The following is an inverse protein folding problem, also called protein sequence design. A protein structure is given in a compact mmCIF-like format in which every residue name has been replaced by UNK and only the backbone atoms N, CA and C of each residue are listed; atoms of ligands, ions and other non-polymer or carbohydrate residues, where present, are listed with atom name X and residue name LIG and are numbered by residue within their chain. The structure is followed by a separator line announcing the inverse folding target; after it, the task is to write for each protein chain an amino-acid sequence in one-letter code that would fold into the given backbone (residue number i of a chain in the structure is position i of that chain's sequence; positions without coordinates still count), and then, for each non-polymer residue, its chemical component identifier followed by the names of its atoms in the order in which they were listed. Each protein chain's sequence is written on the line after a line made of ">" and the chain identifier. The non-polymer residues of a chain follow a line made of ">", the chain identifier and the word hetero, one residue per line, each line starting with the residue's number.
data_IF_788946963530
#
_entry.id   IF_788946963530
#
_cell.length_a   1.000
_cell.length_b   1.000
_cell.length_c   1.000
_cell.angle_alpha   90.00
_cell.angle_beta   90.00
_cell.angle_gamma   90.00
#
_symmetry.space_group_name_H-M   'P 1'
#
loop_
_entity.id
_entity.type
_entity.pdbx_description
1 polymer ?
#
# COMPACT_ATOMS: atom_id res chain seq x y z
N UNK A 1 -13.75 -94.60 -7.95
CA UNK A 1 -14.65 -93.91 -7.40
C UNK A 1 -13.63 -92.54 -6.67
N UNK A 2 -13.32 -91.45 -7.25
CA UNK A 2 -12.61 -90.77 -7.16
C UNK A 2 -13.05 -88.93 -7.41
N UNK A 3 -13.86 -88.23 -6.39
CA UNK A 3 -14.52 -87.14 -6.31
C UNK A 3 -13.46 -85.95 -6.50
N UNK A 4 -13.40 -85.21 -7.46
CA UNK A 4 -13.19 -84.05 -7.22
C UNK A 4 -13.99 -82.73 -7.02
N UNK A 5 -13.56 -82.01 -6.00
CA UNK A 5 -14.43 -81.29 -5.26
C UNK A 5 -13.51 -79.43 -5.75
N UNK A 6 -14.34 -79.18 -6.88
CA UNK A 6 -14.03 -77.78 -6.89
C UNK A 6 -14.07 -76.67 -6.18
N UNK A 7 -12.71 -76.27 -5.58
CA UNK A 7 -12.90 -74.83 -5.02
C UNK A 7 -13.03 -73.46 -5.73
N UNK A 8 -14.07 -72.79 -5.67
CA UNK A 8 -14.82 -71.62 -6.28
C UNK A 8 -13.23 -70.35 -5.63
N UNK A 9 -12.47 -69.68 -6.24
CA UNK A 9 -12.20 -68.52 -5.27
C UNK A 9 -13.26 -67.28 -5.34
N UNK A 10 -13.63 -66.88 -4.01
CA UNK A 10 -14.26 -65.38 -3.63
C UNK A 10 -13.74 -64.28 -4.56
N UNK A 11 -13.63 -63.48 -5.06
CA UNK A 11 -13.02 -62.64 -5.10
C UNK A 11 -13.75 -61.61 -4.24
N UNK A 12 -13.48 -61.00 -3.55
CA UNK A 12 -13.61 -59.72 -2.80
C UNK A 12 -13.36 -58.20 -3.36
N UNK A 13 -14.17 -58.01 -3.83
CA UNK A 13 -14.25 -56.42 -4.39
C UNK A 13 -14.18 -55.02 -4.02
N UNK A 14 -13.05 -54.58 -3.58
CA UNK A 14 -13.12 -53.68 -2.55
C UNK A 14 -13.92 -52.19 -3.30
N UNK A 15 -15.09 -52.16 -2.77
CA UNK A 15 -15.33 -50.34 -3.57
C UNK A 15 -14.57 -49.37 -2.56
N UNK A 16 -14.09 -49.23 -3.22
CA UNK A 16 -13.20 -47.69 -3.14
C UNK A 16 -14.70 -46.52 -3.12
N UNK A 17 -15.13 -46.81 -1.51
CA UNK A 17 -15.92 -45.20 -1.34
C UNK A 17 -14.85 -43.95 -1.64
N UNK A 18 -15.10 -43.63 -3.22
CA UNK A 18 -14.40 -41.94 -3.33
C UNK A 18 -15.75 -40.90 -2.80
N UNK A 19 -15.53 -40.68 -1.53
CA UNK A 19 -16.37 -39.59 -1.15
C UNK A 19 -15.98 -38.20 -2.54
N UNK A 20 -17.05 -37.52 -2.51
CA UNK A 20 -16.83 -36.19 -2.92
C UNK A 20 -16.18 -35.41 -2.51
N UNK A 21 -15.32 -34.50 -3.05
CA UNK A 21 -14.70 -33.97 -2.36
C UNK A 21 -15.10 -33.13 -2.42
N UNK A 22 -16.51 -32.19 -1.96
CA UNK A 22 -17.15 -31.10 -1.55
C UNK A 22 -15.80 -30.06 -1.44
N UNK A 23 -15.74 -28.94 -2.94
CA UNK A 23 -15.30 -27.94 -3.00
C UNK A 23 -15.52 -26.92 -1.67
N UNK A 24 -14.33 -27.31 -0.56
CA UNK A 24 -14.59 -25.93 0.32
C UNK A 24 -14.64 -25.01 0.04
N UNK A 25 -16.22 -24.31 0.57
CA UNK A 25 -16.23 -23.13 0.69
C UNK A 25 -15.25 -21.99 1.17
N UNK A 26 -14.37 -20.97 0.14
CA UNK A 26 -13.75 -20.76 0.20
C UNK A 26 -14.46 -19.63 0.85
N UNK A 27 -13.36 -18.82 1.18
CA UNK A 27 -13.53 -17.59 2.17
C UNK A 27 -12.61 -16.31 1.11
N UNK A 28 -14.17 -15.35 1.11
CA UNK A 28 -14.15 -14.46 -0.15
C UNK A 28 -13.56 -13.12 0.77
N UNK A 29 -12.41 -12.61 0.04
CA UNK A 29 -12.03 -11.24 0.67
C UNK A 29 -12.00 -10.59 -0.81
N UNK A 30 -11.89 -9.43 -0.76
CA UNK A 30 -11.87 -8.00 -1.44
C UNK A 30 -10.58 -7.18 -1.71
N UNK A 31 -10.54 -7.02 -3.07
CA UNK A 31 -9.42 -5.97 -3.36
C UNK A 31 -9.51 -4.87 -4.36
N UNK A 32 -9.90 -3.37 -3.75
CA UNK A 32 -10.47 -2.78 -4.46
C UNK A 32 -8.58 -1.82 -4.82
N UNK A 33 -8.73 -1.89 -5.95
CA UNK A 33 -6.63 -1.09 -6.75
C UNK A 33 -7.23 -0.18 -7.93
N UNK A 34 -6.07 0.24 -8.17
CA UNK A 34 -6.26 0.57 -9.74
C UNK A 34 -5.53 -0.21 -10.52
N UNK A 35 -6.27 -1.46 -11.48
CA UNK A 35 -5.74 -2.04 -11.99
C UNK A 35 -5.90 -1.27 -13.77
N UNK A 36 -6.18 0.00 -14.27
CA UNK A 36 -6.06 0.57 -15.56
C UNK A 36 -5.92 2.29 -14.59
N UNK A 37 -5.55 2.74 -15.66
CA UNK A 37 -5.11 4.44 -15.69
C UNK A 37 -3.94 4.67 -15.18
N UNK A 38 -3.52 6.26 -15.17
CA UNK A 38 -1.77 6.75 -14.52
C UNK A 38 -1.64 5.72 -14.03
N UNK A 39 -2.33 5.24 -12.73
CA UNK A 39 -1.26 4.41 -11.48
C UNK A 39 -1.88 2.86 -11.97
N UNK A 40 -2.07 2.12 -12.65
CA UNK A 40 -2.02 0.93 -12.76
C UNK A 40 -0.95 0.47 -12.94
N UNK A 41 0.53 0.49 -12.56
CA UNK A 41 1.51 0.35 -12.87
C UNK A 41 2.13 -0.15 -10.95
N UNK A 42 1.46 0.94 -10.29
CA UNK A 42 1.49 0.88 -8.93
C UNK A 42 0.13 0.24 -8.32
N UNK A 43 -0.79 0.04 -8.66
CA UNK A 43 -1.88 -0.64 -8.46
C UNK A 43 -1.57 -2.47 -8.43
N UNK A 44 -0.77 -2.74 -9.70
CA UNK A 44 -0.69 -4.08 -10.15
C UNK A 44 0.27 -4.63 -8.98
N UNK A 45 1.10 -4.16 -8.74
CA UNK A 45 2.10 -4.08 -7.24
C UNK A 45 1.10 -4.37 -6.13
N UNK A 46 0.40 -3.80 -6.06
CA UNK A 46 -0.10 -3.96 -4.72
C UNK A 46 -1.04 -5.04 -5.21
N UNK A 47 -2.03 -5.51 -5.68
CA UNK A 47 -2.67 -6.88 -6.03
C UNK A 47 -1.77 -7.86 -6.25
N UNK A 48 -0.63 -7.95 -6.54
CA UNK A 48 0.82 -8.91 -6.21
C UNK A 48 1.07 -9.08 -4.96
N UNK A 49 1.48 -8.10 -4.38
CA UNK A 49 1.58 -8.14 -3.00
C UNK A 49 0.51 -8.76 -2.07
N UNK A 50 -0.63 -8.55 -2.31
CA UNK A 50 -2.26 -9.29 -2.08
C UNK A 50 -2.10 -10.55 -2.33
N UNK A 51 -1.56 -11.12 -3.48
CA UNK A 51 -2.23 -12.53 -3.78
C UNK A 51 -1.15 -13.48 -3.21
N UNK A 52 0.20 -12.73 -2.90
CA UNK A 52 1.26 -13.10 -2.50
C UNK A 52 0.91 -13.34 -0.70
N UNK A 53 0.78 -12.60 -0.20
CA UNK A 53 -0.04 -12.97 1.16
C UNK A 53 -1.03 -14.14 1.17
N UNK A 54 -2.01 -14.04 0.58
CA UNK A 54 -3.10 -14.96 0.20
C UNK A 54 -2.67 -16.10 0.06
N UNK A 55 -1.42 -16.18 -0.88
CA UNK A 55 -0.90 -17.79 -1.15
C UNK A 55 0.02 -18.11 0.13
N UNK A 56 0.60 -17.37 0.80
CA UNK A 56 1.25 -17.82 2.10
C UNK A 56 -0.22 -18.64 2.87
N UNK A 57 -0.87 -17.78 2.85
CA UNK A 57 -1.93 -18.00 3.99
C UNK A 57 -2.72 -19.57 3.88
N UNK A 58 -2.83 -19.62 2.62
CA UNK A 58 -3.31 -20.87 2.14
C UNK A 58 -2.45 -22.10 1.81
N UNK A 59 -1.46 -21.33 1.89
CA UNK A 59 -0.16 -22.65 1.84
C UNK A 59 -0.26 -23.35 3.13
N UNK A 60 -0.17 -22.45 4.38
CA UNK A 60 0.04 -22.81 6.04
C UNK A 60 -1.19 -23.27 6.02
N UNK A 61 -2.30 -23.68 5.48
CA UNK A 61 -3.86 -24.39 5.94
C UNK A 61 -4.70 -23.54 5.53
N UNK A 62 -4.82 -22.27 5.60
CA UNK A 62 -6.10 -21.21 5.78
C UNK A 62 -6.27 -21.29 6.76
N UNK A 63 -7.99 -20.55 6.78
CA UNK A 63 -8.49 -20.60 7.77
C UNK A 63 -9.12 -22.22 8.73
N UNK A 64 -8.99 -22.76 9.51
CA UNK A 64 -9.58 -24.08 10.00
C UNK A 64 -9.67 -25.06 8.68
N UNK A 65 -8.69 -25.06 7.56
CA UNK A 65 -8.71 -25.66 7.01
C UNK A 65 -9.22 -25.19 5.47
N UNK A 66 -10.00 -23.85 5.93
CA UNK A 66 -10.64 -23.26 4.46
C UNK A 66 -9.35 -22.25 3.67
N UNK A 67 -9.76 -22.22 2.68
CA UNK A 67 -9.08 -21.35 1.70
C UNK A 67 -9.18 -20.29 1.83
N UNK A 68 -8.18 -19.04 1.60
CA UNK A 68 -9.10 -17.83 1.56
C UNK A 68 -8.90 -17.49 -0.63
N UNK A 69 -10.06 -16.70 -0.69
CA UNK A 69 -10.17 -16.51 -2.13
C UNK A 69 -10.36 -14.67 -2.29
N UNK A 70 -9.16 -14.08 -3.22
CA UNK A 70 -9.34 -12.90 -3.38
C UNK A 70 -10.10 -12.68 -4.63
N UNK A 71 -11.05 -11.12 -4.46
CA UNK A 71 -11.48 -10.95 -5.56
C UNK A 71 -10.69 -9.50 -5.59
N UNK A 72 -10.53 -8.90 -7.06
CA UNK A 72 -9.98 -7.81 -7.05
C UNK A 72 -10.72 -6.99 -8.29
N UNK A 73 -11.05 -5.94 -7.92
CA UNK A 73 -12.12 -4.70 -8.49
C UNK A 73 -10.88 -3.65 -8.92
N UNK A 74 -11.72 -3.22 -10.33
CA UNK A 74 -10.60 -1.85 -10.32
C UNK A 74 -11.27 -0.62 -10.07
N UNK A 75 -10.99 -0.22 -8.92
CA UNK A 75 -10.40 1.22 -8.35
C UNK A 75 -10.43 2.54 -9.70
N UNK A 76 -9.67 2.47 -10.65
CA UNK A 76 -9.05 3.90 -11.59
C UNK A 76 -8.34 4.82 -10.34
N UNK A 77 -8.36 4.56 -9.63
CA UNK A 77 -7.71 5.92 -8.55
C UNK A 77 -8.53 6.76 -8.27
N UNK A 78 -10.14 6.34 -9.25
CA UNK A 78 -11.20 6.97 -8.86
C UNK A 78 -12.10 6.80 -8.05
N UNK A 79 -12.96 7.97 -7.62
CA UNK A 79 -13.88 8.36 -6.34
C UNK A 79 -15.21 7.20 -6.93
N UNK A 80 -15.59 7.37 -7.51
CA UNK A 80 -16.74 6.86 -8.03
C UNK A 80 -16.42 5.41 -8.94
N UNK A 81 -15.26 4.84 -9.60
CA UNK A 81 -15.18 3.64 -9.47
C UNK A 81 -14.52 2.92 -8.39
N UNK A 82 -13.95 3.66 -7.94
CA UNK A 82 -13.54 2.57 -6.19
C UNK A 82 -15.20 1.85 -6.04
N UNK A 83 -15.69 3.34 -5.31
CA UNK A 83 -17.40 2.91 -4.83
C UNK A 83 -18.05 1.81 -5.31
N UNK A 84 -18.35 1.60 -6.84
CA UNK A 84 -18.77 0.88 -7.32
C UNK A 84 -17.92 -0.44 -7.14
N UNK A 85 -16.99 -0.44 -7.01
CA UNK A 85 -15.61 -1.39 -6.82
C UNK A 85 -15.95 -2.22 -5.46
N UNK A 86 -16.02 -1.61 -4.55
CA UNK A 86 -16.45 -2.09 -3.37
C UNK A 86 -18.08 -2.55 -3.32
N UNK A 87 -18.91 -1.60 -3.73
CA UNK A 87 -19.95 -2.46 -3.74
C UNK A 87 -20.54 -3.95 -4.71
N UNK A 88 -20.02 -3.97 -5.48
CA UNK A 88 -19.84 -5.36 -6.08
C UNK A 88 -19.31 -6.02 -5.34
N UNK A 89 -17.57 -5.61 -4.43
CA UNK A 89 -17.55 -6.66 -4.04
C UNK A 89 -18.25 -7.48 -2.40
N UNK A 90 -18.94 -6.15 -2.38
CA UNK A 90 -19.73 -6.83 -0.80
C UNK A 90 -20.82 -7.37 -1.15
N UNK A 91 -21.88 -6.82 -1.96
CA UNK A 91 -22.82 -7.33 -2.82
C UNK A 91 -22.83 -8.63 -3.46
N UNK A 92 -22.45 -9.11 -4.11
CA UNK A 92 -22.02 -10.25 -5.32
C UNK A 92 -20.79 -11.23 -5.25
N UNK A 93 -19.79 -10.52 -4.27
CA UNK A 93 -18.84 -11.65 -4.15
C UNK A 93 -19.35 -11.51 -2.65
N UNK A 94 -19.60 -11.11 -2.10
CA UNK A 94 -20.40 -11.25 -0.71
C UNK A 94 -18.75 -11.36 0.32
N UNK A 95 -18.02 -10.74 0.38
CA UNK A 95 -16.80 -10.47 0.71
C UNK A 95 -16.77 -10.25 2.16
N UNK A 96 -15.82 -11.18 2.94
CA UNK A 96 -15.91 -10.88 4.77
C UNK A 96 -15.64 -9.61 5.18
N UNK A 97 -14.38 -8.66 4.19
CA UNK A 97 -13.77 -7.82 4.40
C UNK A 97 -12.74 -7.46 2.90
N UNK A 98 -12.44 -6.02 3.03
CA UNK A 98 -11.93 -5.31 1.94
C UNK A 98 -10.42 -5.20 2.38
N UNK A 99 -9.17 -5.53 1.44
CA UNK A 99 -8.30 -4.42 1.11
C UNK A 99 -9.03 -3.20 -0.35
N UNK A 100 -8.75 -1.67 0.82
CA UNK A 100 -9.31 -0.87 -0.11
C UNK A 100 -8.94 0.61 -0.09
N UNK A 101 -9.11 1.61 -1.01
CA UNK A 101 -8.46 1.65 -1.91
C UNK A 101 -7.41 2.32 -2.20
N UNK A 102 -6.34 2.73 -3.35
CA UNK A 102 -5.04 2.74 -3.26
C UNK A 102 -5.20 4.38 -2.97
N UNK A 103 -6.15 5.42 -4.23
CA UNK A 103 -5.75 6.85 -3.44
C UNK A 103 -6.33 7.52 -2.53
N UNK A 104 -6.36 8.34 -1.84
CA UNK A 104 -7.10 8.74 -0.78
C UNK A 104 -8.37 9.39 -0.93
N UNK A 105 -8.30 9.72 -2.27
CA UNK A 105 -9.81 10.39 -2.38
C UNK A 105 -10.88 9.09 -3.12
N UNK A 106 -9.87 8.18 -3.16
CA UNK A 106 -11.03 7.19 -3.70
C UNK A 106 -11.34 6.22 -2.35
N UNK A 107 -10.33 6.21 -1.36
CA UNK A 107 -10.59 5.38 -0.08
C UNK A 107 -11.64 6.26 0.87
N UNK A 108 -11.84 7.46 0.50
CA UNK A 108 -12.51 8.29 1.51
C UNK A 108 -13.73 8.00 0.94
N UNK A 109 -13.97 7.58 -0.51
CA UNK A 109 -15.53 7.56 -1.05
C UNK A 109 -15.89 5.76 -0.50
N UNK A 110 -15.05 5.11 -0.74
CA UNK A 110 -15.23 3.45 -0.31
C UNK A 110 -15.53 3.71 1.81
N UNK A 111 -15.61 4.59 1.90
CA UNK A 111 -15.37 4.28 3.84
C UNK A 111 -16.92 4.38 3.60
N UNK A 112 -17.94 5.16 3.33
CA UNK A 112 -19.33 5.49 3.62
C UNK A 112 -19.72 3.55 2.95
N UNK A 113 -19.47 3.04 2.47
CA UNK A 113 -20.16 1.91 1.97
C UNK A 113 -19.84 1.13 2.62
N UNK A 114 -18.40 0.72 2.99
CA UNK A 114 -17.58 -0.05 4.42
C UNK A 114 -18.70 -0.03 5.60
N UNK A 115 -19.35 1.32 6.04
CA UNK A 115 -20.20 1.34 7.02
C UNK A 115 -21.60 0.78 6.75
N UNK A 116 -21.67 1.80 5.78
CA UNK A 116 -23.04 1.19 4.95
C UNK A 116 -23.73 -0.55 5.53
N UNK A 117 -22.48 -1.17 4.67
CA UNK A 117 -22.60 -2.48 5.05
C UNK A 117 -21.64 -3.76 6.21
N UNK A 118 -21.53 -2.64 7.24
CA UNK A 118 -20.43 -2.85 7.90
C UNK A 118 -19.19 -4.18 8.13
N UNK A 119 -19.19 -3.83 6.60
CA UNK A 119 -17.21 -4.50 6.32
C UNK A 119 -16.03 -4.00 6.73
N UNK A 120 -15.47 -4.58 7.49
CA UNK A 120 -14.18 -4.28 7.76
C UNK A 120 -13.15 -3.83 6.47
N UNK A 121 -12.37 -2.53 6.91
CA UNK A 121 -11.59 -2.21 5.62
C UNK A 121 -10.03 -1.72 6.25
N UNK A 122 -9.43 -2.74 5.77
CA UNK A 122 -7.69 -2.39 5.92
C UNK A 122 -7.63 -1.56 4.53
N UNK A 123 -6.68 -0.59 4.84
CA UNK A 123 -5.55 0.35 3.77
C UNK A 123 -4.53 0.65 3.98
N UNK A 124 -3.27 0.16 3.50
CA UNK A 124 -1.79 0.42 3.39
C UNK A 124 -1.11 1.54 2.81
N UNK A 125 -1.94 2.14 2.02
CA UNK A 125 -1.33 2.85 1.09
C UNK A 125 -1.70 4.40 1.30
N UNK A 126 -3.13 4.88 1.50
CA UNK A 126 -3.62 6.36 1.57
C UNK A 126 -3.16 6.94 2.89
N UNK A 127 -2.66 7.89 2.73
CA UNK A 127 -2.15 9.16 3.71
C UNK A 127 -2.80 10.69 3.48
N UNK A 128 -4.03 10.32 3.67
CA UNK A 128 -4.72 11.43 4.06
C UNK A 128 -5.20 11.44 5.62
N UNK A 129 -4.67 12.61 6.44
CA UNK A 129 -5.05 12.61 7.41
C UNK A 129 -6.96 12.27 7.91
N UNK A 130 -7.83 12.38 7.17
CA UNK A 130 -9.33 12.60 7.57
C UNK A 130 -9.83 11.41 7.32
N UNK A 131 -8.91 10.45 7.07
CA UNK A 131 -9.41 9.11 6.69
C UNK A 131 -9.68 8.18 7.85
N UNK A 132 -8.96 8.67 9.15
CA UNK A 132 -9.25 8.42 10.27
C UNK A 132 -9.15 8.80 11.85
N UNK A 133 -8.98 10.94 10.94
CA UNK A 133 -9.53 11.64 12.00
C UNK A 133 -10.59 12.16 11.22
N UNK A 134 -12.27 12.21 11.58
CA UNK A 134 -12.57 11.53 12.76
C UNK A 134 -12.67 10.41 12.22
N UNK A 135 -12.43 9.53 13.83
CA UNK A 135 -12.56 7.73 13.54
C UNK A 135 -13.92 7.11 12.76
N UNK A 136 -13.44 6.20 11.97
CA UNK A 136 -13.90 5.57 10.99
C UNK A 136 -14.08 4.07 11.73
N UNK A 137 -15.44 3.62 12.49
CA UNK A 137 -15.24 2.70 12.56
C UNK A 137 -15.37 1.13 12.00
N UNK A 138 -15.39 0.84 11.23
CA UNK A 138 -15.16 -0.13 10.00
C UNK A 138 -13.52 0.15 9.12
N UNK A 139 -12.75 1.14 9.00
CA UNK A 139 -11.86 1.95 8.30
C UNK A 139 -9.97 1.44 9.67
N UNK A 140 -9.42 0.87 9.12
CA UNK A 140 -8.00 0.14 9.63
C UNK A 140 -6.87 1.18 8.79
N UNK A 141 -6.25 1.98 9.05
CA UNK A 141 -5.12 2.22 8.12
C UNK A 141 -3.59 1.87 8.51
N UNK A 142 -2.39 0.88 8.31
CA UNK A 142 -1.88 0.47 8.79
C UNK A 142 -0.30 1.05 8.27
N UNK A 143 -0.66 2.27 7.37
CA UNK A 143 0.56 3.14 7.11
C UNK A 143 0.46 4.76 7.78
N UNK A 144 1.14 5.16 7.98
CA UNK A 144 1.44 6.57 8.62
C UNK A 144 0.67 7.50 7.85
N UNK A 145 0.47 8.37 7.98
CA UNK A 145 -0.85 9.38 7.72
C UNK A 145 0.35 10.93 7.11
N UNK A 146 0.33 11.60 6.43
CA UNK A 146 1.14 12.91 6.06
C UNK A 146 1.12 14.14 7.12
N UNK A 147 0.00 13.58 8.24
CA UNK A 147 0.31 14.41 9.77
C UNK A 147 1.64 14.04 10.11
N UNK A 148 2.15 12.91 10.07
CA UNK A 148 3.09 12.15 11.01
C UNK A 148 4.30 12.27 10.04
N UNK A 149 4.48 12.25 8.97
CA UNK A 149 5.19 12.27 7.63
C UNK A 149 5.87 13.72 7.95
N UNK A 150 4.97 14.93 7.82
CA UNK A 150 5.42 16.23 8.15
C UNK A 150 5.81 16.16 9.02
N UNK A 151 5.73 15.76 10.25
CA UNK A 151 6.06 15.95 11.51
C UNK A 151 7.80 15.84 11.39
N UNK A 152 8.18 14.67 10.96
CA UNK A 152 9.48 14.26 10.68
C UNK A 152 10.41 14.25 9.28
N UNK A 153 9.71 14.66 8.13
CA UNK A 153 10.44 14.62 7.08
C UNK A 153 10.93 16.57 6.79
N UNK A 154 9.99 17.04 7.42
CA UNK A 154 9.76 18.58 6.97
C UNK A 154 10.82 18.76 8.20
N UNK A 155 11.23 18.56 9.17
CA UNK A 155 12.15 18.92 10.03
C UNK A 155 13.37 18.31 9.11
N UNK A 156 13.48 16.81 8.68
CA UNK A 156 14.55 16.20 7.74
C UNK A 156 15.06 16.87 6.82
N UNK A 157 14.47 17.82 5.74
CA UNK A 157 14.49 18.58 4.86
C UNK A 157 14.84 19.82 4.96
N UNK A 158 14.51 20.24 6.17
CA UNK A 158 14.78 22.08 6.70
C UNK A 158 16.62 21.82 7.40
N UNK A 159 16.54 20.58 8.39
CA UNK A 159 17.90 21.24 8.96
C UNK A 159 19.24 19.91 8.38
N UNK A 160 18.57 18.61 8.44
CA UNK A 160 19.58 17.90 7.70
C UNK A 160 20.00 18.03 5.83
N UNK A 161 19.18 18.55 5.04
CA UNK A 161 19.25 18.87 3.37
C UNK A 161 19.52 20.16 3.50
N UNK A 162 18.90 21.16 4.33
CA UNK A 162 19.28 22.40 4.71
C UNK A 162 18.31 23.46 3.37
N UNK A 163 17.26 22.71 3.24
CA UNK A 163 16.38 23.42 2.34
C UNK A 163 15.71 24.57 3.09
N UNK A 164 15.81 25.78 2.43
CA UNK A 164 14.60 26.71 3.27
C UNK A 164 13.59 27.24 2.05
N UNK A 165 13.47 27.32 1.08
CA UNK A 165 12.59 27.58 -0.02
C UNK A 165 12.20 26.83 -0.97
N UNK A 166 11.05 25.59 -0.77
CA UNK A 166 10.57 25.13 -1.61
C UNK A 166 9.34 25.10 -2.76
N UNK A 167 9.96 24.90 -4.24
CA UNK A 167 8.35 25.04 -4.94
C UNK A 167 8.06 23.51 -5.06
N UNK A 168 6.67 23.43 -4.48
CA UNK A 168 5.52 22.35 -4.23
C UNK A 168 4.95 21.94 -5.63
N UNK A 169 4.79 20.70 -6.14
CA UNK A 169 4.16 20.63 -7.25
C UNK A 169 3.80 19.31 -7.10
N UNK A 170 2.38 18.65 -6.69
CA UNK A 170 1.83 18.12 -5.71
C UNK A 170 0.36 17.39 -7.03
N UNK A 171 0.12 16.53 -6.93
CA UNK A 171 -1.53 15.75 -7.71
C UNK A 171 -2.43 16.50 -7.01
N UNK A 172 -3.39 16.68 -7.55
CA UNK A 172 -4.34 17.56 -7.33
C UNK A 172 -5.50 16.39 -6.61
N UNK A 173 -5.39 16.21 -5.82
CA UNK A 173 -6.13 14.87 -4.81
C UNK A 173 -5.80 15.03 -3.32
N UNK A 174 -7.06 14.39 -2.60
CA UNK A 174 -6.70 14.26 -1.10
C UNK A 174 -5.20 14.13 -0.25
N UNK A 175 -4.56 13.42 -1.15
CA UNK A 175 -3.06 13.05 -0.79
C UNK A 175 -1.99 13.94 -1.32
N UNK A 176 -2.39 14.55 -2.17
CA UNK A 176 -1.27 15.77 -2.71
C UNK A 176 -1.80 17.13 -2.01
N UNK A 177 -3.02 17.60 -1.56
CA UNK A 177 -3.41 18.40 -0.68
C UNK A 177 -3.41 18.34 0.29
N UNK A 178 -3.41 17.47 1.01
CA UNK A 178 -2.88 17.21 2.09
C UNK A 178 -1.23 16.84 2.79
N UNK A 179 -0.82 16.52 1.94
CA UNK A 179 0.88 16.60 2.51
C UNK A 179 1.41 18.10 2.27
N UNK A 180 0.61 18.47 0.98
CA UNK A 180 1.07 20.39 1.27
C UNK A 180 0.55 20.99 2.75
N UNK A 181 -0.26 21.16 3.02
CA UNK A 181 -1.33 21.07 4.16
C UNK A 181 -0.52 20.52 5.36
N UNK A 182 -0.57 19.69 5.59
CA UNK A 182 0.77 18.66 6.61
C UNK A 182 1.80 19.52 6.62
N UNK A 183 2.50 19.85 5.58
CA UNK A 183 4.27 20.22 5.68
C UNK A 183 4.33 21.93 6.29
N UNK A 184 3.77 22.31 5.55
CA UNK A 184 3.19 23.64 5.41
C UNK A 184 3.84 24.36 6.94
N UNK A 185 2.93 23.91 7.73
CA UNK A 185 3.25 24.72 9.51
C UNK A 185 4.44 24.25 9.72
N UNK A 186 4.57 22.81 9.66
CA UNK A 186 6.12 22.49 10.27
C UNK A 186 7.59 22.76 9.29
N UNK A 187 7.45 22.67 8.37
CA UNK A 187 8.28 23.78 7.28
C UNK A 187 8.75 25.24 8.00
N UNK A 188 7.72 25.69 8.47
CA UNK A 188 7.66 26.96 8.64
C UNK A 188 8.28 26.99 10.54
N UNK A 189 7.80 26.12 11.40
CA UNK A 189 8.58 25.58 12.75
C UNK A 189 10.50 26.12 12.66
N UNK A 190 10.43 25.37 11.47
CA UNK A 190 11.78 25.02 10.91
C UNK A 190 12.58 25.96 10.04
N UNK A 191 12.18 27.51 9.85
CA UNK A 191 12.43 28.75 9.16
C UNK A 191 12.50 27.90 7.73
N UNK A 192 11.72 27.32 7.58
CA UNK A 192 11.95 26.89 6.12
C UNK A 192 10.21 27.11 5.26
N UNK A 193 9.93 27.22 4.10
CA UNK A 193 8.66 27.83 3.14
C UNK A 193 8.45 26.96 2.46
N UNK A 194 7.18 27.04 1.57
CA UNK A 194 6.72 26.71 0.60
C UNK A 194 6.49 28.20 -0.47
N UNK A 195 7.39 28.20 -1.35
CA UNK A 195 7.73 29.34 -1.76
C UNK A 195 6.63 29.63 -3.03
N UNK A 196 5.89 28.58 -4.01
CA UNK A 196 5.15 28.07 -5.07
C UNK A 196 4.52 26.83 -4.20
N UNK A 197 3.55 26.66 -4.66
CA UNK A 197 2.43 25.32 -4.30
C UNK A 197 1.39 25.30 -5.68
N UNK A 198 1.76 24.17 -6.74
CA UNK A 198 0.79 24.25 -8.16
C UNK A 198 0.63 22.59 -7.55
N UNK A 199 -0.39 22.11 -8.49
CA UNK A 199 -1.31 21.23 -8.39
C UNK A 199 -1.52 20.70 -9.67
N UNK A 200 -1.27 19.06 -10.00
CA UNK A 200 -1.25 18.99 -11.38
C UNK A 200 -2.38 17.63 -11.66
N UNK A 201 -3.21 16.95 -12.77
CA UNK A 201 -4.15 16.22 -12.55
C UNK A 201 -3.23 14.82 -12.73
N UNK A 202 -3.57 13.76 -12.64
CA UNK A 202 -3.15 12.12 -12.58
C UNK A 202 -2.93 12.32 -14.40
N UNK A 203 -2.34 11.95 -15.27
CA UNK A 203 -2.20 11.47 -16.14
C UNK A 203 -1.64 12.68 -16.94
N UNK A 204 -1.50 14.04 -16.49
CA UNK A 204 -1.10 15.05 -17.26
C UNK A 204 0.44 14.87 -17.79
N UNK A 205 0.77 14.76 -18.77
CA UNK A 205 1.82 14.91 -19.95
C UNK A 205 2.70 15.98 -19.87
N UNK A 206 2.77 17.07 -19.86
CA UNK A 206 3.10 18.68 -20.09
C UNK A 206 3.10 19.32 -18.76
N UNK A 207 4.47 19.45 -18.21
CA UNK A 207 4.79 19.95 -16.68
C UNK A 207 5.77 21.17 -16.98
N UNK A 208 6.28 21.49 -18.42
CA UNK A 208 7.22 22.24 -18.33
C UNK A 208 6.91 23.72 -17.64
N UNK A 209 5.38 24.23 -17.61
CA UNK A 209 5.31 25.39 -17.23
C UNK A 209 5.21 25.72 -15.63
N UNK A 210 4.68 24.53 -14.82
CA UNK A 210 4.96 24.04 -13.91
C UNK A 210 6.49 24.09 -13.15
N UNK A 211 7.54 23.54 -13.92
CA UNK A 211 8.34 23.14 -13.64
C UNK A 211 9.15 24.49 -13.54
N UNK A 212 8.87 25.92 -15.01
CA UNK A 212 9.39 26.98 -15.40
C UNK A 212 8.86 27.58 -13.69
N UNK A 213 7.64 28.06 -13.43
CA UNK A 213 7.15 28.51 -12.76
C UNK A 213 7.74 27.94 -10.72
N UNK A 214 8.13 26.56 -11.12
CA UNK A 214 9.28 26.56 -9.98
C UNK A 214 10.42 27.06 -10.05
N UNK A 215 11.38 27.46 -10.90
CA UNK A 215 12.54 27.99 -11.18
C UNK A 215 12.49 29.37 -10.76
N UNK A 216 11.61 30.55 -11.38
CA UNK A 216 11.62 31.74 -11.40
C UNK A 216 11.19 32.14 -9.97
N UNK A 217 10.48 31.39 -8.71
CA UNK A 217 10.78 31.46 -7.52
C UNK A 217 11.70 31.51 -6.94
N UNK A 218 12.89 31.56 -7.29
CA UNK A 218 14.48 31.01 -6.72
C UNK A 218 14.28 30.08 -5.22
N UNK A 219 13.64 29.10 -5.63
CA UNK A 219 13.60 28.22 -4.81
C UNK A 219 14.92 27.44 -4.88
N UNK A 220 15.56 27.16 -3.30
CA UNK A 220 16.52 26.04 -3.04
C UNK A 220 16.05 24.67 -3.51
N UNK A 221 14.98 24.20 -3.27
CA UNK A 221 14.34 22.56 -3.52
C UNK A 221 13.24 22.28 -3.93
N UNK A 222 13.09 21.34 -4.93
CA UNK A 222 11.22 21.65 -5.46
C UNK A 222 10.92 20.21 -4.16
N UNK A 223 9.27 20.05 -3.91
CA UNK A 223 9.03 19.30 -3.39
C UNK A 223 7.54 18.59 -3.87
N UNK A 224 7.82 17.01 -4.32
CA UNK A 224 6.64 16.23 -5.19
C UNK A 224 6.15 15.79 -4.56
N UNK A 225 4.97 15.71 -5.05
CA UNK A 225 3.85 14.33 -4.30
C UNK A 225 3.17 13.75 -5.55
N UNK A 226 3.33 12.48 -5.52
CA UNK A 226 2.88 11.89 -6.88
C UNK A 226 3.29 10.71 -6.93
N UNK A 227 2.80 9.65 -8.10
CA UNK A 227 2.33 8.17 -8.51
C UNK A 227 4.08 8.49 -9.36
N UNK A 228 4.46 6.84 -9.67
CA UNK A 228 5.39 6.37 -10.36
C UNK A 228 5.57 6.70 -11.95
N UNK A 229 4.65 6.72 -12.40
CA UNK A 229 4.70 7.50 -14.01
C UNK A 229 4.47 8.92 -14.11
N UNK A 230 3.86 9.61 -13.23
CA UNK A 230 2.94 11.26 -13.19
C UNK A 230 5.00 11.61 -13.02
N UNK A 231 5.08 11.07 -12.07
CA UNK A 231 6.58 11.62 -10.97
C UNK A 231 8.07 11.14 -12.07
N UNK A 232 7.71 10.46 -13.21
CA UNK A 232 8.89 10.17 -13.76
C UNK A 232 9.10 10.99 -15.16
N UNK A 233 7.44 11.37 -14.98
CA UNK A 233 7.61 12.03 -16.56
C UNK A 233 7.58 13.53 -15.86
N UNK A 234 7.77 13.83 -14.72
CA UNK A 234 8.32 15.42 -14.61
C UNK A 234 9.63 15.54 -14.09
N UNK A 235 10.26 14.22 -13.86
CA UNK A 235 12.24 14.17 -13.28
C UNK A 235 12.46 14.25 -14.72
N UNK A 236 12.07 13.17 -15.95
CA UNK A 236 12.17 13.81 -17.23
C UNK A 236 12.66 15.22 -17.57
N UNK A 237 11.48 16.02 -17.77
CA UNK A 237 11.39 17.24 -18.05
C UNK A 237 12.01 18.07 -17.26
N UNK A 238 11.99 17.87 -15.64
CA UNK A 238 13.42 18.77 -14.92
C UNK A 238 14.65 18.46 -15.18
N UNK A 239 15.06 17.40 -15.99
CA UNK A 239 16.18 17.15 -16.37
C UNK A 239 16.52 17.99 -18.17
N UNK A 240 15.52 17.70 -18.75
CA UNK A 240 15.16 18.57 -20.03
C UNK A 240 15.25 20.00 -19.89
N UNK A 241 15.02 20.38 -18.51
CA UNK A 241 15.21 22.01 -18.55
C UNK A 241 16.35 22.22 -18.15
N UNK A 242 17.21 21.68 -17.61
CA UNK A 242 18.53 21.82 -17.26
C UNK A 242 18.89 22.23 -15.33
N UNK A 243 17.35 21.62 -14.79
CA UNK A 243 17.34 22.35 -13.39
C UNK A 243 17.95 21.04 -12.59
N UNK A 244 18.65 21.69 -11.47
CA UNK A 244 19.90 20.87 -10.55
C UNK A 244 19.50 21.02 -9.41
N UNK A 245 18.44 21.61 -8.72
CA UNK A 245 17.44 21.38 -7.48
C UNK A 245 17.32 20.50 -7.00
N UNK A 246 17.83 20.17 -5.21
CA UNK A 246 17.39 18.96 -4.34
C UNK A 246 15.96 18.61 -4.80
N UNK A 247 15.74 17.32 -4.50
CA UNK A 247 13.90 16.91 -5.01
C UNK A 247 14.29 15.92 -3.62
N UNK A 248 13.04 16.50 -3.09
CA UNK A 248 12.31 15.51 -2.09
C UNK A 248 11.05 15.25 -2.28
N UNK A 249 10.34 13.78 -2.17
CA UNK A 249 9.52 13.50 -2.55
C UNK A 249 8.84 12.97 -1.40
N UNK A 250 7.33 12.57 -1.70
CA UNK A 250 6.28 11.47 -1.13
C UNK A 250 5.56 10.96 -2.46
N UNK A 251 4.76 9.74 -1.99
CA UNK A 251 4.71 8.64 -2.69
C UNK A 251 5.72 7.86 -3.06
N UNK A 252 5.62 7.25 -5.04
CA UNK A 252 5.97 6.40 -5.45
C UNK A 252 7.44 6.52 -6.39
N UNK A 253 8.08 7.63 -5.42
CA UNK A 253 9.54 8.03 -6.02
C UNK A 253 10.52 6.80 -5.98
N UNK A 254 10.55 6.09 -5.08
CA UNK A 254 11.67 4.70 -5.04
C UNK A 254 11.07 3.50 -4.91
N UNK A 255 10.34 3.29 -6.13
CA UNK A 255 9.47 2.17 -6.56
C UNK A 255 10.47 1.59 -7.81
N UNK A 256 10.78 0.18 -7.73
CA UNK A 256 11.28 0.07 -9.31
C UNK A 256 10.29 0.38 -10.53
N UNK A 257 9.21 0.83 -10.56
CA UNK A 257 8.26 1.26 -11.53
C UNK A 257 8.94 2.68 -11.98
N UNK A 258 8.97 3.67 -10.78
CA UNK A 258 9.41 4.60 -10.97
C UNK A 258 10.81 4.44 -11.69
N UNK A 259 12.06 4.18 -10.89
CA UNK A 259 13.26 3.74 -11.47
C UNK A 259 13.25 3.43 -13.06
N UNK A 260 12.43 2.35 -13.63
CA UNK A 260 12.27 1.73 -15.21
C UNK A 260 11.94 3.14 -15.77
N UNK A 261 10.87 3.87 -15.24
CA UNK A 261 10.39 4.70 -15.73
C UNK A 261 11.23 6.22 -16.32
N UNK A 262 11.99 6.50 -14.92
CA UNK A 262 12.41 7.64 -14.88
C UNK A 262 14.04 7.58 -15.48
N UNK A 263 14.43 6.20 -14.97
CA UNK A 263 16.04 5.87 -15.44
C UNK A 263 17.12 6.60 -14.95
N UNK A 264 18.17 7.58 -15.52
CA UNK A 264 19.27 8.17 -14.67
C UNK A 264 18.40 9.48 -14.34
N UNK A 265 16.85 10.02 -14.48
CA UNK A 265 16.48 11.33 -14.10
C UNK A 265 15.83 10.72 -12.56
N UNK A 266 16.17 9.21 -11.74
CA UNK A 266 15.23 9.18 -10.68
C UNK A 266 16.39 9.42 -9.33
N UNK A 267 17.90 9.89 -10.36
CA UNK A 267 19.60 9.99 -9.18
C UNK A 267 18.65 10.64 -8.04
N UNK A 268 19.05 10.79 -6.89
CA UNK A 268 19.27 12.18 -5.87
C UNK A 268 17.80 12.52 -5.16
N UNK A 269 17.00 12.06 -5.89
CA UNK A 269 15.45 12.04 -5.17
C UNK A 269 15.72 11.39 -4.10
N UNK A 270 15.55 12.19 -2.71
CA UNK A 270 14.98 11.73 -1.55
C UNK A 270 13.06 11.49 -1.24
N UNK A 271 12.68 10.44 -0.66
CA UNK A 271 11.40 10.02 -0.48
C UNK A 271 11.59 9.60 1.00
N UNK A 272 10.07 9.76 1.30
CA UNK A 272 10.30 9.58 2.77
C UNK A 272 8.74 8.45 2.73
N UNK A 273 9.29 7.40 3.03
CA UNK A 273 7.70 5.80 2.89
C UNK A 273 8.45 5.28 4.35
N UNK A 274 7.15 4.32 4.27
CA UNK A 274 7.51 3.07 5.09
C UNK A 274 8.30 2.10 4.51
N UNK A 275 8.76 2.42 3.55
CA UNK A 275 9.83 0.48 2.78
C UNK A 275 10.72 1.74 1.84
N UNK A 276 11.74 0.77 2.18
CA UNK A 276 13.03 0.89 0.81
C UNK A 276 13.99 -0.05 1.06
N UNK A 277 15.33 0.31 0.60
CA UNK A 277 16.06 -1.50 0.28
C UNK A 277 16.88 -0.92 1.72
N UNK A 278 17.16 -1.84 2.60
CA UNK A 278 17.92 -1.55 3.51
C UNK A 278 16.89 -1.75 4.78
N UNK A 279 15.56 -1.48 5.02
CA UNK A 279 14.75 -2.14 5.98
C UNK A 279 15.25 -3.50 6.00
N UNK A 280 16.13 -3.25 7.86
CA UNK A 280 16.29 -4.23 8.37
C UNK A 280 15.49 -4.46 9.62
N UNK A 281 14.68 -5.66 9.43
CA UNK A 281 13.97 -6.59 10.83
C UNK A 281 13.85 -8.13 10.54
N UNK A 282 13.16 -8.56 11.41
CA UNK A 282 13.60 -10.16 10.82
C UNK A 282 12.11 -10.18 9.65
N UNK A 283 10.76 -9.70 10.56
CA UNK A 283 10.21 -9.72 9.10
C UNK A 283 10.29 -9.33 7.73
N UNK A 284 10.48 -8.27 7.71
CA UNK A 284 11.21 -7.40 6.41
C UNK A 284 12.35 -8.22 5.60
N UNK A 285 12.99 -9.53 6.51
CA UNK A 285 13.67 -9.70 5.90
C UNK A 285 13.62 -11.36 5.42
N UNK A 286 11.73 -11.93 6.15
CA UNK A 286 11.36 -12.96 6.06
C UNK A 286 10.75 -12.86 4.75
N UNK A 287 9.53 -11.71 4.51
CA UNK A 287 9.15 -11.15 3.74
C UNK A 287 9.70 -10.78 2.60
N UNK A 288 11.03 -10.33 2.21
CA UNK A 288 11.86 -10.09 0.93
C UNK A 288 12.34 -11.68 0.56
N UNK A 289 12.87 -12.38 1.35
CA UNK A 289 13.40 -13.66 0.95
C UNK A 289 12.42 -14.27 0.51
N UNK A 290 11.16 -14.65 0.70
CA UNK A 290 10.29 -15.33 0.39
C UNK A 290 9.59 -14.49 -0.65
N UNK A 291 9.47 -13.29 -0.80
CA UNK A 291 9.20 -12.72 -2.06
C UNK A 291 9.79 -13.18 -2.99
N UNK A 292 11.16 -12.83 -3.10
CA UNK A 292 12.50 -13.28 -4.36
C UNK A 292 12.63 -14.89 -4.90
N UNK A 293 11.98 -15.69 -3.54
CA UNK A 293 11.89 -17.06 -3.94
C UNK A 293 10.91 -17.21 -5.25
N UNK A 294 10.02 -16.26 -5.46
CA UNK A 294 8.75 -16.49 -6.77
C UNK A 294 8.81 -15.08 -7.50
N UNK A 295 9.30 -14.07 -7.19
CA UNK A 295 9.33 -12.84 -7.93
C UNK A 295 10.92 -12.60 -8.14
N UNK A 296 11.18 -11.70 -9.66
CA UNK A 296 12.40 -11.31 -9.36
C UNK A 296 12.60 -9.53 -9.06
N UNK A 297 14.00 -9.77 -8.43
CA UNK A 297 14.00 -8.53 -7.65
C UNK A 297 13.39 -8.12 -6.63
N UNK A 298 13.64 -6.68 -5.77
CA UNK A 298 13.24 -6.38 -4.55
C UNK A 298 12.00 -6.10 -4.35
N UNK A 299 11.40 -6.39 -3.57
CA UNK A 299 9.82 -6.09 -3.24
C UNK A 299 9.65 -4.62 -3.41
N UNK A 300 8.69 -3.87 -3.90
CA UNK A 300 8.42 -2.31 -4.14
C UNK A 300 7.81 -2.16 -3.00
N UNK A 301 7.82 -0.67 -3.09
CA UNK A 301 6.39 -0.03 -1.99
C UNK A 301 5.17 -0.80 -1.69
N UNK A 302 4.03 -0.80 -2.92
CA UNK A 302 3.30 -1.14 -2.92
C UNK A 302 2.74 -2.63 -3.04
N UNK A 303 4.26 -3.68 -3.65
CA UNK A 303 3.82 -4.77 -3.46
C UNK A 303 4.08 -5.10 -2.05
N UNK A 304 5.01 -4.77 -1.30
CA UNK A 304 4.73 -4.68 0.50
C UNK A 304 3.33 -3.90 0.76
N UNK A 305 3.15 -2.94 0.05
CA UNK A 305 1.85 -2.52 0.88
C UNK A 305 0.44 -3.06 0.89
N UNK A 306 0.11 -3.92 -0.56
CA UNK A 306 -0.67 -5.01 -0.81
C UNK A 306 -0.69 -6.50 0.14
N UNK A 307 0.74 -7.17 0.46
CA UNK A 307 1.11 -7.88 1.15
C UNK A 307 0.48 -7.49 2.81
N UNK A 308 0.82 -6.29 3.22
CA UNK A 308 0.66 -6.16 4.97
C UNK A 308 -0.89 -5.53 4.69
N UNK A 309 -1.56 -5.28 4.01
CA UNK A 309 -3.10 -4.77 3.87
C UNK A 309 -3.77 -6.22 4.22
N UNK A 310 -3.28 -7.12 3.37
CA UNK A 310 -4.04 -8.27 3.12
C UNK A 310 -3.71 -9.27 4.25
N UNK A 311 -2.39 -9.39 5.05
CA UNK A 311 -1.66 -9.90 6.02
C UNK A 311 -2.51 -9.56 7.13
N UNK A 312 -2.53 -8.28 7.69
CA UNK A 312 -3.82 -7.51 8.70
C UNK A 312 -4.94 -8.28 8.30
N UNK A 313 -5.76 -8.10 7.19
CA UNK A 313 -7.12 -9.04 7.64
C UNK A 313 -6.88 -10.59 7.84
N UNK A 314 -5.81 -11.11 7.38
CA UNK A 314 -5.31 -12.81 7.76
C UNK A 314 -5.34 -12.69 8.81
N UNK A 315 -4.37 -12.30 9.47
CA UNK A 315 -3.95 -12.44 11.17
C UNK A 315 -5.31 -12.11 12.21
N UNK A 316 -5.94 -10.68 11.90
CA UNK A 316 -7.65 -10.44 12.43
C UNK A 316 -7.92 -11.60 12.76
N UNK A 317 -8.37 -12.06 11.18
CA UNK A 317 -9.34 -13.80 11.00
C UNK A 317 -8.58 -15.15 12.03
N UNK A 318 -7.39 -15.27 11.86
CA UNK A 318 -7.26 -16.04 13.05
C UNK A 318 -7.07 -15.86 14.86
N UNK A 319 -6.98 -14.30 14.89
CA UNK A 319 -7.09 -14.02 15.92
C UNK A 319 -8.60 -14.18 16.65
N UNK A 320 -9.91 -13.90 15.71
CA UNK A 320 -10.91 -14.37 15.32
C UNK A 320 -11.38 -15.37 15.99
N UNK A 321 -10.72 -16.07 15.21
CA UNK A 321 -11.39 -17.79 14.74
C UNK A 321 -12.81 -17.61 13.99
N UNK A 322 -12.65 -16.78 13.20
CA UNK A 322 -14.28 -16.52 12.33
C UNK A 322 -14.11 -15.33 11.22
N UNK A 323 -15.48 -15.71 10.53
CA UNK A 323 -15.11 -14.50 9.22
C UNK A 323 -16.13 -13.72 9.59
N UNK A 324 -16.50 -13.96 10.62
CA UNK A 324 -17.93 -12.64 11.22
C UNK A 324 -17.29 -11.24 10.83
N UNK A 325 -18.08 -10.42 10.60
CA UNK A 325 -17.79 -9.00 10.45
C UNK A 325 -17.30 -8.32 11.27
N UNK A 326 -18.26 -8.07 12.52
CA UNK A 326 -18.05 -7.87 13.88
C UNK A 326 -16.93 -8.21 14.30
N UNK A 327 -17.17 -9.73 14.68
CA UNK A 327 -15.96 -10.46 15.35
C UNK A 327 -14.36 -9.84 14.54
N UNK A 328 -13.99 -9.71 13.25
CA UNK A 328 -12.93 -9.33 12.49
C UNK A 328 -12.89 -7.73 12.73
N UNK A 329 -13.51 -7.17 12.90
CA UNK A 329 -13.70 -5.87 13.52
C UNK A 329 -13.18 -5.06 14.75
N UNK A 330 -13.68 -6.44 15.76
CA UNK A 330 -13.34 -6.56 17.45
C UNK A 330 -11.85 -6.95 17.16
N UNK A 331 -11.29 -8.09 16.69
CA UNK A 331 -9.63 -8.54 16.25
C UNK A 331 -8.49 -7.49 16.06
N UNK A 332 -9.24 -6.93 15.14
CA UNK A 332 -8.31 -5.94 14.30
C UNK A 332 -8.30 -4.47 14.93
N UNK A 333 -9.16 -4.00 15.75
CA UNK A 333 -8.97 -2.99 16.95
C UNK A 333 -7.93 -3.68 18.43
N UNK A 334 -7.91 -4.91 18.59
CA UNK A 334 -7.09 -5.17 19.43
C UNK A 334 -5.88 -5.95 18.93
N UNK A 335 -5.58 -6.03 17.92
CA UNK A 335 -4.83 -6.76 16.51
C UNK A 335 -3.25 -6.00 17.31
N UNK A 336 -2.17 -7.25 17.44
CA UNK A 336 -0.75 -6.71 17.18
C UNK A 336 -0.23 -7.63 16.76
N UNK A 337 0.44 -7.27 15.33
CA UNK A 337 1.44 -8.09 15.06
C UNK A 337 2.38 -7.65 14.60
N UNK A 338 4.08 -8.48 14.21
CA UNK A 338 5.45 -8.01 13.81
C UNK A 338 5.10 -8.10 12.20
N UNK A 339 4.87 -6.59 11.39
CA UNK A 339 5.24 -6.50 10.19
C UNK A 339 6.41 -5.91 9.54
N UNK A 340 6.54 -6.29 8.16
CA UNK A 340 8.02 -5.90 7.67
C UNK A 340 7.71 -4.21 7.66
N UNK A 341 7.30 -3.66 8.64
CA UNK A 341 7.28 -2.11 8.70
C UNK A 341 6.96 -1.71 10.26
N UNK A 342 7.49 -2.36 11.01
CA UNK A 342 6.79 -2.61 12.37
C UNK A 342 6.00 -3.22 12.74
N UNK A 343 5.65 -3.12 14.10
CA UNK A 343 4.33 -4.08 14.76
C UNK A 343 3.25 -2.91 14.40
N UNK A 344 2.23 -3.76 13.48
CA UNK A 344 1.01 -2.86 13.23
C UNK A 344 -0.03 -3.42 14.68
N UNK A 345 -0.33 -2.18 15.39
CA UNK A 345 -0.82 -2.12 16.90
C UNK A 345 -2.06 -0.48 15.95
N UNK A 346 -3.33 -0.33 16.53
CA UNK A 346 -4.26 0.26 15.61
C UNK A 346 -4.32 1.03 17.10
N UNK A 347 -4.43 2.58 16.85
CA UNK A 347 -5.02 3.40 18.11
C UNK A 347 -6.71 3.64 18.29
N UNK A 348 -6.93 4.13 19.16
CA UNK A 348 -8.40 4.76 18.96
C UNK A 348 -9.09 5.10 18.14
N UNK A 349 -8.20 5.52 16.87
CA UNK A 349 -8.91 6.12 15.68
C UNK A 349 -8.31 4.96 14.56
N UNK A 350 -7.86 3.61 14.91
CA UNK A 350 -7.83 2.60 13.92
C UNK A 350 -6.39 2.72 13.02
N UNK A 351 -5.67 3.89 12.99
CA UNK A 351 -4.51 4.44 12.80
C UNK A 351 -3.19 3.34 13.42
N UNK A 352 -2.51 2.75 12.52
CA UNK A 352 -1.20 2.34 13.00
C UNK A 352 0.03 3.26 12.94
N UNK A 353 0.79 3.28 13.97
CA UNK A 353 2.38 4.25 13.96
C UNK A 353 2.59 2.99 13.36
N UNK A 354 3.91 3.43 12.42
CA UNK A 354 4.85 2.43 12.50
C UNK A 354 6.33 3.05 12.07
N UNK A 355 7.41 2.44 11.70
CA UNK A 355 8.51 3.13 11.41
C UNK A 355 8.62 4.20 9.64
N UNK A 356 8.87 4.78 9.80
CA UNK A 356 8.96 6.10 8.77
C UNK A 356 11.07 5.85 8.17
N UNK A 357 10.58 5.64 7.06
CA UNK A 357 12.31 6.05 6.32
C UNK A 357 12.49 6.73 5.46
N UNK A 358 13.30 7.39 5.38
CA UNK A 358 14.13 8.58 4.58
C UNK A 358 15.26 8.10 3.44
N UNK A 359 14.76 7.80 2.70
CA UNK A 359 15.60 6.81 1.34
C UNK A 359 16.52 8.24 0.67
N UNK A 360 17.48 8.10 -0.16
CA UNK A 360 17.99 8.84 -1.54
C UNK A 360 18.22 7.59 -2.28
N UNK A 361 17.62 7.74 -3.48
CA UNK A 361 17.64 7.30 -4.99
C UNK A 361 19.35 7.12 -5.09
N UNK A 362 19.92 6.35 -5.31
CA UNK A 362 21.00 5.76 -5.57
C UNK A 362 21.06 4.68 -6.52
N UNK A 363 21.59 4.84 -7.93
CA UNK A 363 22.27 3.49 -8.81
C UNK A 363 20.72 2.70 -8.92
N UNK A 364 19.75 3.56 -9.08
CA UNK A 364 18.20 2.41 -9.52
C UNK A 364 17.91 1.71 -8.08
N UNK A 365 18.12 2.48 -6.97
CA UNK A 365 17.42 2.04 -5.18
C UNK A 365 17.17 2.99 -4.70
N UNK A 366 16.31 2.72 -3.61
CA UNK A 366 15.60 3.72 -2.79
C UNK A 366 16.48 3.00 -1.82
N UNK A 367 17.84 4.10 -1.33
CA UNK A 367 18.61 3.48 -0.51
C UNK A 367 18.09 4.59 1.10
N UNK A 368 17.78 3.66 2.17
CA UNK A 368 17.66 4.21 3.21
C UNK A 368 18.67 5.50 4.34
N UNK A 369 18.54 6.47 4.52
CA UNK A 369 19.47 7.35 4.73
C UNK A 369 19.08 8.06 6.08
N UNK A 370 17.53 7.57 6.83
CA UNK A 370 17.19 7.81 7.69
C UNK A 370 16.02 7.22 7.90
N UNK A 371 15.69 7.22 9.36
CA UNK A 371 15.06 5.70 10.00
C UNK A 371 14.05 6.79 11.55
N UNK A 372 13.01 6.50 11.54
CA UNK A 372 12.04 7.31 12.13
C UNK A 372 10.77 6.46 12.89
N UNK A 373 10.80 6.23 14.29
CA UNK A 373 10.04 5.74 14.76
C UNK A 373 8.66 6.21 15.38
N UNK A 374 8.27 6.19 14.76
CA UNK A 374 6.50 7.01 14.64
C UNK A 374 5.37 6.14 15.94
N UNK A 375 6.04 5.42 16.13
CA UNK A 375 4.92 4.56 17.54
C UNK A 375 5.41 5.36 18.57
N UNK A 376 6.47 6.38 18.75
CA UNK A 376 6.26 6.76 20.19
C UNK A 376 5.83 8.24 20.39
N UNK A 377 5.02 8.63 19.53
CA UNK A 377 4.18 9.89 19.13
C UNK A 377 2.64 10.34 20.25
#
# INVERSE_FOLDING_TARGET
>A
MFSFRCLVPATIAAVALTSPAFAADKIPLGLVAPTSGSVALDGQQQVAGANFAVDEFNKAGGLGGKQVELFVEDGECKPASSTAAAEKLITRNEVVALAAAFCSSATKAVQPIAEKYQVPVVNGISSDPSLTDPLRPWFFRTKIHNVTRGKYYAKFIAEDIKLKKLAAIAVDDDFGRSAVTAFTPVLKQYGAEFALVRYFKHGEVNFISLLNAAKETGADGLFLVGEAQDGALIMKQYYQLGLKLPVVALGSFNTPQFFDAAGSAAEGVYNAEVWGEGVDNAAARQFVSAWQEKNKGYPGLYALSGYVELRTLLEAMKKAGSTDRTKLKEALESLSWDSPIGTIKFDAKHQALTLMFVTRNEGGKGVVVATFDTSKD
#
